data_IF_996617562853
#
_entry.id   IF_996617562853
#
_cell.length_a   1.000
_cell.length_b   1.000
_cell.length_c   1.000
_cell.angle_alpha   90.00
_cell.angle_beta   90.00
_cell.angle_gamma   90.00
#
_symmetry.space_group_name_H-M   'P 1'
#
loop_
_entity.id
_entity.type
_entity.pdbx_description
1 polymer ?
#
# COMPACT_ATOMS: atom_id res chain seq x y z
N UNK A 1 -41.81 7.47 -6.83
CA UNK A 1 -40.26 8.10 -6.87
C UNK A 1 -39.60 8.32 -5.89
N UNK A 2 -38.70 7.89 -5.59
CA UNK A 2 -37.57 7.32 -4.82
C UNK A 2 -36.20 7.94 -5.50
N UNK A 3 -35.66 9.00 -4.98
CA UNK A 3 -34.69 10.13 -5.34
C UNK A 3 -33.33 8.83 -4.67
N UNK A 4 -32.72 8.56 -5.58
CA UNK A 4 -30.98 7.55 -5.22
C UNK A 4 -30.23 9.22 -4.94
N UNK A 5 -29.88 9.46 -3.49
CA UNK A 5 -28.54 10.26 -3.31
C UNK A 5 -27.70 9.19 -3.34
N UNK A 6 -26.95 9.61 -5.14
CA UNK A 6 -25.37 9.73 -5.27
C UNK A 6 -25.03 10.33 -4.54
N UNK A 7 -24.09 9.77 -3.34
CA UNK A 7 -22.92 9.97 -2.90
C UNK A 7 -21.70 9.91 -3.89
N UNK A 8 -21.39 10.78 -4.33
CA UNK A 8 -20.34 11.31 -5.42
C UNK A 8 -19.12 11.67 -4.54
N UNK A 9 -18.68 10.48 -4.34
CA UNK A 9 -16.88 10.67 -4.05
C UNK A 9 -16.25 10.49 -5.30
N UNK A 10 -15.75 11.60 -5.73
CA UNK A 10 -14.74 12.34 -6.79
C UNK A 10 -13.74 11.49 -7.17
N UNK A 11 -14.03 10.48 -7.67
CA UNK A 11 -12.98 9.77 -8.71
C UNK A 11 -12.75 10.49 -10.12
N UNK A 12 -12.12 12.02 -9.65
CA UNK A 12 -11.33 12.42 -10.43
C UNK A 12 -10.42 13.14 -10.21
N UNK A 13 -9.13 12.35 -10.54
CA UNK A 13 -7.91 12.55 -11.21
C UNK A 13 -6.90 10.82 -11.31
N UNK A 14 -7.49 11.01 -12.96
CA UNK A 14 -6.29 9.73 -12.68
C UNK A 14 -4.54 10.96 -13.47
N UNK A 15 -4.01 10.73 -12.78
CA UNK A 15 -2.99 10.59 -12.49
C UNK A 15 -2.27 9.75 -12.04
N UNK A 16 -2.06 8.36 -12.81
CA UNK A 16 -1.46 7.11 -12.27
C UNK A 16 0.29 7.50 -11.86
N UNK A 17 0.11 7.82 -10.55
CA UNK A 17 1.52 8.21 -9.97
C UNK A 17 2.50 6.97 -10.20
N UNK A 18 3.76 7.43 -10.90
CA UNK A 18 4.57 5.84 -10.99
C UNK A 18 4.97 5.68 -9.66
N UNK A 19 4.52 4.38 -9.38
CA UNK A 19 5.01 4.10 -8.39
C UNK A 19 6.58 3.05 -8.82
N UNK A 20 7.46 3.32 -7.84
CA UNK A 20 8.82 2.49 -8.32
C UNK A 20 8.44 1.45 -7.33
N UNK A 21 8.53 0.05 -8.18
CA UNK A 21 8.34 -0.88 -7.84
C UNK A 21 9.31 -2.08 -7.16
N UNK A 22 11.00 -1.25 -6.47
CA UNK A 22 11.53 -1.61 -5.69
C UNK A 22 11.03 -1.99 -4.29
N UNK A 23 10.50 -3.38 -4.39
CA UNK A 23 9.88 -3.83 -3.18
C UNK A 23 11.80 -4.76 -2.54
N UNK A 24 12.57 -3.71 -2.39
CA UNK A 24 13.70 -3.87 -1.49
C UNK A 24 13.24 -3.79 0.05
N UNK A 25 13.50 -5.32 0.37
CA UNK A 25 13.41 -5.54 1.79
C UNK A 25 14.76 -4.54 2.50
N UNK A 26 14.44 -3.69 3.20
CA UNK A 26 15.20 -2.94 4.14
C UNK A 26 16.40 -4.17 4.75
N UNK A 27 17.40 -4.06 4.99
CA UNK A 27 18.27 -5.23 5.56
C UNK A 27 18.65 -5.54 6.99
N UNK A 28 17.73 -4.64 7.93
CA UNK A 28 17.90 -4.84 9.14
C UNK A 28 16.41 -5.10 9.91
N UNK A 29 15.55 -5.78 8.44
CA UNK A 29 14.19 -6.34 9.20
C UNK A 29 14.46 -7.95 9.32
N UNK A 30 14.38 -8.60 10.48
CA UNK A 30 14.36 -10.02 10.19
C UNK A 30 12.68 -10.86 9.75
N UNK A 31 12.89 -11.97 8.89
CA UNK A 31 11.75 -12.20 8.15
C UNK A 31 11.10 -13.65 9.74
N UNK A 32 10.07 -13.46 9.84
CA UNK A 32 9.38 -14.78 10.70
C UNK A 32 8.29 -15.38 9.25
N UNK A 33 8.07 -16.83 10.26
CA UNK A 33 6.83 -17.22 9.56
C UNK A 33 5.75 -17.30 10.46
N UNK A 34 5.85 -16.36 11.76
CA UNK A 34 4.67 -16.38 12.82
C UNK A 34 3.32 -15.60 12.02
N UNK A 35 2.24 -16.04 11.64
CA UNK A 35 1.17 -15.30 11.26
C UNK A 35 0.11 -16.61 10.45
N UNK A 36 -0.96 -15.90 9.94
CA UNK A 36 -1.89 -16.72 9.15
C UNK A 36 -1.44 -17.06 8.39
N UNK A 37 -0.12 -16.27 7.07
CA UNK A 37 0.33 -17.04 6.18
C UNK A 37 2.05 -16.83 5.98
N UNK A 38 2.23 -17.77 5.53
CA UNK A 38 3.57 -18.24 5.49
C UNK A 38 4.38 -17.85 3.93
N UNK A 39 5.68 -17.62 3.70
CA UNK A 39 6.16 -17.53 2.49
C UNK A 39 6.34 -18.14 1.23
N UNK A 40 6.09 -18.24 0.59
CA UNK A 40 5.18 -19.51 -0.68
C UNK A 40 3.56 -19.22 -1.16
N UNK A 41 2.89 -19.16 0.27
CA UNK A 41 1.32 -19.22 0.17
C UNK A 41 1.14 -18.52 -1.15
N UNK A 42 -0.52 -18.72 -1.73
CA UNK A 42 -0.87 -17.52 -2.84
C UNK A 42 -2.22 -17.22 -1.86
N UNK A 43 -2.47 -15.81 -1.93
CA UNK A 43 -3.66 -15.06 -1.42
C UNK A 43 -3.82 -14.41 -2.69
N UNK A 44 -4.86 -13.79 -2.20
CA UNK A 44 -6.35 -12.92 -2.63
C UNK A 44 -5.82 -11.43 -1.86
N UNK A 45 -5.56 -10.57 -2.83
CA UNK A 45 -5.47 -9.18 -2.14
C UNK A 45 -6.85 -8.91 -2.25
N UNK A 46 -7.43 -7.98 -0.69
CA UNK A 46 -8.03 -7.56 -0.64
C UNK A 46 -8.10 -5.92 -0.83
N UNK A 47 -7.24 -5.24 -0.69
CA UNK A 47 -6.74 -4.33 -0.28
C UNK A 47 -6.85 -3.42 -2.27
N UNK A 48 -7.30 -2.45 -1.89
CA UNK A 48 -7.18 -1.22 -3.37
C UNK A 48 -6.54 -0.04 -3.35
N UNK A 49 -5.25 -0.33 -3.20
CA UNK A 49 -3.89 0.60 -3.54
C UNK A 49 -4.02 1.56 -4.66
N UNK A 50 -3.48 0.56 -5.64
CA UNK A 50 -3.77 0.81 -7.53
C UNK A 50 -4.90 0.43 -8.10
N UNK A 51 -5.10 0.81 -9.16
CA UNK A 51 -6.25 0.00 -10.06
C UNK A 51 -5.25 -0.98 -10.72
N UNK A 52 -6.78 -2.11 -10.60
CA UNK A 52 -5.95 -3.63 -10.73
C UNK A 52 -5.76 -4.41 -9.58
N UNK A 53 -5.35 -3.62 -8.60
CA UNK A 53 -4.53 -4.89 -7.57
C UNK A 53 -5.87 -5.53 -6.67
N UNK A 54 -6.95 -4.98 -6.54
CA UNK A 54 -7.66 -5.87 -5.49
C UNK A 54 -8.59 -7.06 -6.03
N UNK A 55 -8.52 -8.33 -5.54
CA UNK A 55 -9.17 -9.49 -6.31
C UNK A 55 -7.62 -9.73 -6.61
N UNK A 56 -6.44 -9.56 -6.99
CA UNK A 56 -5.99 -10.22 -7.89
C UNK A 56 -4.59 -11.47 -6.83
N UNK A 57 -4.21 -12.70 -7.49
CA UNK A 57 -3.73 -13.42 -6.83
C UNK A 57 -2.43 -13.08 -6.74
N UNK A 58 -1.64 -13.31 -5.49
CA UNK A 58 0.09 -13.06 -5.21
C UNK A 58 0.54 -13.86 -4.62
N UNK A 59 2.13 -14.03 -4.92
CA UNK A 59 2.66 -14.98 -3.68
C UNK A 59 3.31 -14.60 -2.71
N UNK A 60 3.16 -15.01 -1.72
CA UNK A 60 4.00 -13.75 -0.39
C UNK A 60 5.66 -14.51 -0.64
N UNK A 61 6.01 -13.73 -0.97
CA UNK A 61 7.88 -13.33 -1.21
C UNK A 61 8.49 -13.25 0.44
N UNK A 62 7.65 -12.49 1.18
CA UNK A 62 8.16 -12.42 2.87
C UNK A 62 7.14 -12.14 3.75
N UNK A 63 7.27 -12.80 5.12
CA UNK A 63 6.65 -12.46 6.16
C UNK A 63 7.36 -11.72 7.22
N UNK A 64 7.05 -10.54 7.91
CA UNK A 64 7.46 -9.66 8.96
C UNK A 64 6.43 -9.24 10.02
N UNK A 65 6.94 -9.28 11.38
CA UNK A 65 6.57 -8.47 12.25
C UNK A 65 6.81 -7.30 12.55
N UNK A 66 6.19 -6.41 12.08
CA UNK A 66 6.89 -4.78 12.13
C UNK A 66 5.58 -4.00 12.24
N UNK A 67 6.20 -2.61 13.00
CA UNK A 67 5.31 -1.72 12.83
C UNK A 67 5.22 -0.85 11.37
N UNK A 68 3.73 -1.11 11.13
CA UNK A 68 3.21 -0.11 9.28
C UNK A 68 3.15 0.87 10.13
N UNK A 69 2.82 2.33 9.12
CA UNK A 69 2.61 3.76 9.36
C UNK A 69 1.62 3.81 8.03
N UNK A 70 0.46 5.09 8.16
CA UNK A 70 0.36 5.75 7.04
C UNK A 70 0.61 7.27 7.20
N UNK A 71 1.10 7.51 5.76
CA UNK A 71 1.54 8.91 6.21
C UNK A 71 1.14 9.54 4.72
N UNK A 72 1.06 11.35 5.20
CA UNK A 72 1.05 11.70 4.43
C UNK A 72 2.50 12.92 3.94
N UNK A 73 2.19 12.76 2.99
CA UNK A 73 3.56 13.11 1.92
C UNK A 73 3.42 14.38 0.80
N UNK A 74 4.38 15.18 1.01
CA UNK A 74 4.65 15.86 -0.46
C UNK A 74 5.71 15.54 -1.75
N UNK A 75 4.73 15.09 -2.51
CA UNK A 75 5.30 14.37 -3.65
C UNK A 75 6.61 15.19 -4.16
N UNK A 76 7.62 14.49 -4.37
CA UNK A 76 8.72 15.32 -5.41
C UNK A 76 8.84 15.25 -6.87
N UNK A 77 7.81 14.27 -7.29
CA UNK A 77 7.76 14.49 -8.89
C UNK A 77 6.74 16.23 -9.13
N UNK A 78 5.62 16.11 -8.53
CA UNK A 78 4.48 16.80 -9.22
C UNK A 78 4.09 17.93 -7.73
N UNK A 79 4.64 18.12 -6.43
CA UNK A 79 4.75 18.53 -5.69
C UNK A 79 3.16 18.94 -4.66
N UNK A 80 2.29 17.72 -5.20
CA UNK A 80 1.13 17.57 -4.87
C UNK A 80 1.07 17.11 -3.26
N UNK A 81 0.17 17.16 -2.16
CA UNK A 81 0.18 16.38 -1.07
C UNK A 81 -0.62 15.23 -1.34
N UNK A 82 0.27 13.88 -0.82
CA UNK A 82 -0.73 12.45 -1.16
C UNK A 82 -0.95 12.16 0.54
N UNK A 83 -2.60 12.45 0.68
CA UNK A 83 -2.89 11.93 1.91
C UNK A 83 -2.99 10.16 2.49
N UNK A 84 -2.69 9.74 3.66
CA UNK A 84 -2.86 8.76 4.03
C UNK A 84 -2.55 7.38 3.14
N UNK A 85 -0.96 8.09 2.66
CA UNK A 85 -0.48 6.57 1.87
C UNK A 85 -0.08 5.37 2.80
N UNK A 86 -0.75 4.33 2.16
CA UNK A 86 -0.26 3.07 2.75
C UNK A 86 1.01 1.89 2.18
N UNK A 87 1.84 1.23 2.72
CA UNK A 87 2.40 1.90 4.17
C UNK A 87 3.67 2.03 3.77
N UNK A 88 4.33 2.26 4.73
CA UNK A 88 5.70 2.65 5.36
C UNK A 88 5.75 2.28 6.49
N UNK A 89 7.42 1.26 6.78
CA UNK A 89 7.55 0.42 7.77
C UNK A 89 8.99 1.38 8.50
N UNK A 90 8.96 1.24 9.72
CA UNK A 90 10.12 2.31 10.59
C UNK A 90 11.27 2.24 9.97
N UNK A 91 11.66 1.13 9.08
CA UNK A 91 13.06 1.62 8.35
C UNK A 91 13.28 2.62 7.31
N UNK A 92 12.02 2.36 7.15
CA UNK A 92 12.01 3.23 5.29
C UNK A 92 11.60 4.97 5.83
N UNK A 93 11.74 5.35 7.04
CA UNK A 93 11.00 6.63 7.83
C UNK A 93 12.70 7.13 8.65
N UNK A 94 12.71 8.17 8.65
CA UNK A 94 13.77 8.49 9.60
C UNK A 94 13.32 9.52 10.55
N UNK A 95 13.56 9.69 11.88
CA UNK A 95 13.09 10.58 12.40
C UNK A 95 13.66 12.16 12.60
N UNK A 96 12.51 13.37 12.20
CA UNK A 96 12.71 14.65 12.25
C UNK A 96 13.76 15.30 12.85
#
# INVERSE_FOLDING_TARGET
MMKKDKDTNDQKSESHMKHNDESKVPEDMTSTNEGEFKVGDKVTITAGHMPGMKGTTANIDNVKKTTVYVVDYKSKDNGKIIKNHKWMTGNELKAR
#
